data_IF_380147001451
#
_entry.id   IF_380147001451
#
_cell.length_a   1.000
_cell.length_b   1.000
_cell.length_c   1.000
_cell.angle_alpha   90.00
_cell.angle_beta   90.00
_cell.angle_gamma   90.00
#
_symmetry.space_group_name_H-M   'P 1'
#
loop_
_entity.id
_entity.type
_entity.pdbx_description
1 polymer ?
#
# COMPACT_ATOMS: atom_id res chain seq x y z
N UNK A 1 -27.47 35.02 26.48
CA UNK A 1 -26.70 33.84 26.51
C UNK A 1 -26.64 33.73 24.88
N UNK A 2 -25.91 34.31 23.88
CA UNK A 2 -25.45 34.39 22.61
C UNK A 2 -24.16 33.83 22.45
N UNK A 3 -22.91 33.46 22.95
CA UNK A 3 -21.68 33.82 22.78
C UNK A 3 -20.71 32.39 22.72
N UNK A 4 -20.98 31.49 23.04
CA UNK A 4 -20.40 30.27 23.61
C UNK A 4 -20.71 28.81 22.39
N UNK A 5 -21.73 28.86 20.95
CA UNK A 5 -21.48 28.52 20.08
C UNK A 5 -20.42 28.61 18.86
N UNK A 6 -20.33 30.12 19.03
CA UNK A 6 -19.29 30.36 17.74
C UNK A 6 -18.01 30.18 18.18
N UNK A 7 -17.48 30.09 19.44
CA UNK A 7 -16.36 29.46 19.74
C UNK A 7 -15.99 27.74 19.47
N UNK A 8 -16.92 26.90 19.53
CA UNK A 8 -16.95 25.59 18.83
C UNK A 8 -16.54 25.29 17.44
N UNK A 9 -17.31 26.92 17.13
CA UNK A 9 -17.42 26.42 15.72
C UNK A 9 -15.65 26.63 14.56
N UNK A 10 -15.53 27.79 15.51
CA UNK A 10 -13.90 28.16 15.05
C UNK A 10 -13.05 26.73 15.39
N UNK A 11 -13.38 26.10 16.27
CA UNK A 11 -12.26 25.05 16.58
C UNK A 11 -11.83 24.08 15.60
N UNK A 12 -12.93 24.08 15.04
CA UNK A 12 -12.99 22.71 14.18
C UNK A 12 -12.84 22.84 12.40
N UNK A 13 -12.37 24.15 12.31
CA UNK A 13 -11.52 25.20 11.20
C UNK A 13 -10.26 25.37 11.26
N UNK A 14 -9.65 25.32 12.54
CA UNK A 14 -7.87 24.88 12.41
C UNK A 14 -7.42 23.75 11.84
N UNK A 15 -6.68 24.09 10.74
CA UNK A 15 -5.54 22.71 10.19
C UNK A 15 -4.89 22.54 11.32
N UNK A 16 -5.25 21.32 12.20
CA UNK A 16 -4.03 21.41 12.94
C UNK A 16 -3.42 20.58 11.91
N UNK A 17 -2.42 21.08 11.42
CA UNK A 17 -1.18 20.69 10.77
C UNK A 17 -0.95 19.63 11.54
N UNK A 18 -1.25 18.16 11.37
CA UNK A 18 -0.45 17.29 11.94
C UNK A 18 0.68 17.23 10.75
N UNK A 19 2.20 17.62 11.39
CA UNK A 19 3.39 17.97 11.23
C UNK A 19 3.26 16.02 10.70
N UNK A 20 3.17 15.49 9.73
CA UNK A 20 3.61 14.17 9.58
C UNK A 20 5.25 14.34 9.21
N UNK A 21 6.28 14.72 10.14
CA UNK A 21 7.24 14.64 10.10
C UNK A 21 7.95 13.97 9.23
N UNK A 22 8.93 14.50 8.59
CA UNK A 22 9.51 13.71 7.23
C UNK A 22 9.96 12.64 8.19
N UNK A 23 9.89 11.67 7.93
CA UNK A 23 10.57 10.42 7.20
C UNK A 23 11.32 11.03 5.78
N UNK A 24 12.91 11.04 6.16
CA UNK A 24 13.53 11.46 4.87
C UNK A 24 13.85 10.77 4.15
N UNK A 25 12.07 10.34 3.22
CA UNK A 25 12.35 9.28 2.08
C UNK A 25 10.76 10.04 1.75
N UNK A 26 10.55 9.53 0.07
CA UNK A 26 11.28 9.23 -0.96
C UNK A 26 10.51 10.22 -1.86
N UNK A 27 11.43 10.16 -3.31
CA UNK A 27 11.31 10.85 -4.21
C UNK A 27 9.64 10.93 -4.95
N UNK A 28 9.63 12.60 -5.30
CA UNK A 28 8.16 11.87 -5.93
C UNK A 28 7.88 11.19 -7.14
N UNK A 29 9.25 11.12 -7.89
CA UNK A 29 9.32 9.98 -9.02
C UNK A 29 8.75 8.67 -8.68
N UNK A 30 8.50 7.55 -10.07
CA UNK A 30 8.55 6.11 -9.74
C UNK A 30 9.67 5.95 -10.20
N UNK A 31 10.19 5.25 -9.28
CA UNK A 31 11.88 5.29 -9.37
C UNK A 31 11.75 4.03 -9.99
N UNK A 32 11.41 3.16 -10.09
CA UNK A 32 10.94 1.96 -10.32
C UNK A 32 10.91 1.68 -12.00
N UNK A 33 9.97 2.28 -12.27
CA UNK A 33 9.44 2.80 -13.52
C UNK A 33 10.59 3.72 -14.17
N UNK A 34 11.64 4.65 -13.83
CA UNK A 34 12.33 5.58 -14.44
C UNK A 34 13.62 4.51 -14.80
N UNK A 35 13.83 3.48 -13.69
CA UNK A 35 14.89 2.53 -13.50
C UNK A 35 14.98 1.29 -15.06
N UNK A 36 13.19 0.91 -15.17
CA UNK A 36 12.91 0.19 -16.34
C UNK A 36 13.14 0.73 -17.76
N UNK A 37 12.92 2.22 -17.78
CA UNK A 37 13.18 2.83 -18.88
C UNK A 37 14.36 3.62 -19.46
N UNK A 38 15.31 3.46 -18.01
CA UNK A 38 16.90 3.76 -18.54
C UNK A 38 17.26 2.60 -18.67
N UNK A 39 17.28 1.53 -18.21
CA UNK A 39 17.65 0.32 -18.67
C UNK A 39 17.82 -0.05 -20.34
N UNK A 40 16.37 0.41 -20.86
CA UNK A 40 15.72 -0.22 -22.05
C UNK A 40 16.06 0.84 -22.84
N UNK A 41 16.25 1.56 -22.91
CA UNK A 41 16.54 2.97 -23.99
C UNK A 41 17.82 2.57 -24.93
N UNK A 42 17.71 2.53 -25.72
CA UNK A 42 18.88 2.19 -26.85
C UNK A 42 20.05 3.38 -26.83
N UNK A 43 19.82 4.52 -26.45
CA UNK A 43 20.76 5.37 -26.19
C UNK A 43 21.45 5.65 -25.25
N UNK A 44 21.16 4.46 -24.27
CA UNK A 44 22.08 4.58 -23.08
C UNK A 44 23.35 4.06 -23.19
N UNK A 45 24.58 4.00 -23.00
CA UNK A 45 25.58 3.40 -22.98
C UNK A 45 25.55 2.06 -22.57
N UNK A 46 24.60 1.27 -21.65
CA UNK A 46 24.08 0.62 -20.61
C UNK A 46 22.80 -0.25 -20.80
N UNK A 47 22.31 0.25 -21.84
CA UNK A 47 21.35 -0.46 -22.73
C UNK A 47 21.38 -1.98 -22.40
N UNK A 48 20.31 -2.63 -21.57
CA UNK A 48 20.15 -3.84 -22.07
C UNK A 48 19.02 -4.48 -22.60
N UNK A 49 18.93 -5.64 -23.29
CA UNK A 49 17.45 -5.97 -23.18
C UNK A 49 16.41 -5.89 -22.82
N UNK A 50 15.21 -5.89 -22.92
CA UNK A 50 14.22 -5.43 -21.46
C UNK A 50 14.37 -7.02 -20.81
N UNK A 51 14.56 -7.94 -21.05
CA UNK A 51 14.34 -9.19 -20.07
C UNK A 51 15.87 -9.07 -19.18
N UNK A 52 16.78 -8.77 -19.71
CA UNK A 52 18.19 -8.14 -19.05
C UNK A 52 17.84 -6.69 -17.99
N UNK A 53 17.16 -6.40 -18.41
CA UNK A 53 16.66 -4.36 -18.19
C UNK A 53 16.01 -4.99 -16.60
N UNK A 54 14.88 -6.03 -16.42
CA UNK A 54 14.68 -6.46 -15.63
C UNK A 54 15.32 -7.13 -14.71
N UNK A 55 15.80 -6.97 -13.32
CA UNK A 55 16.56 -7.55 -12.46
C UNK A 55 15.26 -9.08 -12.34
N UNK A 56 14.04 -9.23 -12.52
CA UNK A 56 13.10 -10.21 -12.36
C UNK A 56 12.57 -9.91 -10.60
N UNK A 57 10.98 -9.84 -10.49
CA UNK A 57 10.93 -9.48 -8.84
C UNK A 57 11.84 -10.63 -7.88
N UNK A 58 11.93 -11.84 -8.57
CA UNK A 58 12.91 -12.70 -7.72
C UNK A 58 14.49 -12.42 -7.68
N UNK A 59 14.75 -11.91 -8.47
CA UNK A 59 16.44 -11.37 -8.98
C UNK A 59 16.77 -9.98 -8.10
N UNK A 60 15.67 -9.05 -8.11
CA UNK A 60 15.43 -7.86 -7.34
C UNK A 60 15.52 -7.99 -6.03
N UNK A 61 14.64 -9.09 -5.31
CA UNK A 61 15.16 -9.22 -3.96
C UNK A 61 15.88 -9.66 -3.29
N UNK A 62 16.64 -10.60 -4.74
CA UNK A 62 17.82 -11.64 -3.60
C UNK A 62 19.08 -10.47 -3.43
N UNK A 63 19.22 -9.33 -4.28
CA UNK A 63 19.87 -8.50 -4.10
C UNK A 63 19.65 -7.44 -2.78
N UNK A 64 18.50 -7.34 -3.29
CA UNK A 64 18.02 -5.88 -1.90
C UNK A 64 16.95 -6.75 -0.52
N UNK A 65 17.00 -7.92 -0.34
CA UNK A 65 17.22 -8.54 0.74
C UNK A 65 18.38 -9.67 1.24
N UNK A 66 18.64 -9.52 2.65
CA UNK A 66 19.37 -10.46 3.21
C UNK A 66 18.84 -11.69 2.99
N UNK A 67 17.49 -11.86 3.37
CA UNK A 67 16.63 -12.97 3.28
C UNK A 67 15.55 -13.11 2.56
N UNK A 68 15.65 -13.44 0.95
CA UNK A 68 14.34 -13.26 0.29
C UNK A 68 13.11 -14.04 0.96
N UNK A 69 12.94 -15.15 1.80
CA UNK A 69 12.31 -15.70 1.85
C UNK A 69 11.94 -15.38 3.29
N UNK A 70 12.56 -14.81 4.18
CA UNK A 70 11.77 -14.54 5.48
C UNK A 70 10.88 -13.03 5.27
N UNK A 71 9.86 -13.33 6.03
CA UNK A 71 8.97 -11.97 5.97
C UNK A 71 9.47 -10.59 7.15
N UNK A 72 10.42 -11.09 7.97
CA UNK A 72 11.03 -10.51 8.41
C UNK A 72 12.76 -9.30 7.95
N UNK A 73 12.79 -10.31 6.98
CA UNK A 73 14.16 -9.87 6.79
C UNK A 73 14.80 -8.49 6.74
N UNK A 74 16.15 -8.24 6.76
CA UNK A 74 16.49 -6.83 6.75
C UNK A 74 17.11 -6.28 5.45
N UNK A 75 17.11 -5.14 4.94
CA UNK A 75 17.70 -4.52 3.44
C UNK A 75 18.78 -4.97 3.49
N UNK A 76 19.26 -4.81 2.49
CA UNK A 76 20.82 -4.99 1.72
C UNK A 76 21.35 -3.57 1.77
N UNK A 77 22.20 -2.81 2.63
CA UNK A 77 22.01 -1.28 2.39
C UNK A 77 23.00 -1.05 1.13
N UNK A 78 23.96 -1.66 0.31
CA UNK A 78 24.52 -2.06 -0.93
C UNK A 78 24.10 -2.76 -1.42
N UNK A 79 23.12 -2.72 -2.10
CA UNK A 79 23.29 -3.87 -3.02
C UNK A 79 24.30 -4.12 -4.21
N UNK A 80 24.55 -5.22 -4.57
CA UNK A 80 25.70 -5.32 -5.65
C UNK A 80 25.39 -4.44 -6.65
N UNK A 81 24.24 -4.20 -7.22
CA UNK A 81 24.06 -3.25 -8.61
C UNK A 81 24.40 -2.14 -8.51
N UNK A 82 24.05 -1.26 -7.13
CA UNK A 82 24.85 -0.15 -6.79
C UNK A 82 26.34 0.39 -7.16
N UNK A 83 26.92 -0.77 -7.25
CA UNK A 83 28.37 -0.87 -7.70
C UNK A 83 28.86 -0.60 -9.13
N UNK A 84 27.58 -0.30 -10.18
CA UNK A 84 27.70 -0.69 -11.64
C UNK A 84 27.84 0.60 -11.86
N UNK A 85 28.46 0.58 -12.69
CA UNK A 85 28.52 2.44 -13.62
C UNK A 85 26.96 2.68 -14.09
N UNK A 86 26.09 1.92 -14.51
CA UNK A 86 25.10 2.63 -14.75
C UNK A 86 23.98 3.00 -13.42
N UNK A 87 24.44 2.30 -12.55
CA UNK A 87 23.73 3.20 -11.44
C UNK A 87 24.16 4.39 -10.80
N UNK A 88 25.21 5.07 -10.83
CA UNK A 88 25.86 6.59 -10.90
C UNK A 88 24.82 7.21 -11.48
N UNK A 89 25.05 6.71 -13.04
CA UNK A 89 24.17 7.72 -14.26
C UNK A 89 22.79 7.62 -13.89
N UNK A 90 22.06 6.42 -13.41
CA UNK A 90 20.77 6.73 -12.87
C UNK A 90 20.25 7.22 -11.96
N UNK A 91 21.06 7.49 -10.96
CA UNK A 91 20.46 8.17 -9.66
C UNK A 91 20.92 9.61 -9.72
N UNK A 92 22.36 10.03 -10.39
CA UNK A 92 22.48 11.49 -10.73
C UNK A 92 20.88 11.97 -11.82
N UNK A 93 20.80 11.41 -12.80
CA UNK A 93 19.49 11.54 -13.41
C UNK A 93 18.28 12.32 -12.73
N UNK A 94 17.75 10.84 -11.80
CA UNK A 94 16.90 10.46 -10.75
C UNK A 94 16.93 12.24 -9.92
N UNK A 95 18.09 12.34 -9.28
CA UNK A 95 17.93 13.65 -8.24
C UNK A 95 19.55 13.92 -7.95
N UNK A 96 19.93 15.01 -8.89
CA UNK A 96 21.32 15.23 -8.93
C UNK A 96 21.43 15.58 -7.38
N UNK A 97 20.40 16.04 -6.57
CA UNK A 97 21.06 17.23 -5.47
C UNK A 97 21.01 15.91 -4.33
N UNK A 98 19.77 15.11 -3.97
CA UNK A 98 19.64 14.38 -2.64
C UNK A 98 20.51 12.94 -2.53
N UNK A 99 21.26 12.57 -4.13
CA UNK A 99 22.53 11.52 -4.16
C UNK A 99 21.77 10.34 -3.74
N UNK A 100 22.53 9.36 -4.11
CA UNK A 100 22.50 7.76 -3.87
C UNK A 100 21.51 6.63 -3.35
N UNK A 101 21.52 7.29 -2.43
CA UNK A 101 20.46 6.97 -1.51
C UNK A 101 19.22 7.22 -1.01
N UNK A 102 18.97 8.10 -1.36
CA UNK A 102 17.22 8.97 -1.62
C UNK A 102 16.42 7.65 -3.07
N UNK A 103 17.39 7.41 -4.05
CA UNK A 103 16.91 6.60 -4.98
C UNK A 103 16.92 5.07 -4.73
N UNK A 104 17.56 4.62 -3.90
CA UNK A 104 17.61 3.22 -3.46
C UNK A 104 16.67 3.11 -2.68
N UNK A 105 16.31 3.85 -1.14
CA UNK A 105 15.46 4.20 -0.20
C UNK A 105 14.26 4.20 -1.00
N UNK A 106 14.11 5.04 -1.65
CA UNK A 106 12.42 5.09 -2.57
C UNK A 106 12.31 3.49 -3.32
N UNK A 107 13.31 3.01 -4.35
CA UNK A 107 13.13 2.02 -4.88
C UNK A 107 12.58 0.62 -3.94
N UNK A 108 13.35 1.04 -2.61
CA UNK A 108 12.93 -0.28 -1.48
C UNK A 108 11.80 0.11 -1.24
N UNK A 109 11.53 1.31 -0.94
CA UNK A 109 9.84 1.86 0.06
C UNK A 109 9.04 0.65 -1.43
N UNK A 110 9.37 1.53 -2.64
CA UNK A 110 8.22 0.75 -3.79
C UNK A 110 8.00 -0.25 -3.89
N UNK A 111 9.13 -1.51 -3.54
CA UNK A 111 9.23 -2.66 -3.41
C UNK A 111 8.59 -3.21 -2.19
N UNK A 112 8.37 -2.46 -1.03
CA UNK A 112 7.70 -2.81 -0.19
C UNK A 112 8.55 -3.52 1.32
N UNK A 113 9.84 -3.05 1.01
CA UNK A 113 10.94 -3.53 1.70
C UNK A 113 10.76 -3.58 2.92
N UNK A 114 10.20 -2.11 3.33
CA UNK A 114 10.37 -1.21 4.63
C UNK A 114 9.40 -2.27 5.82
N UNK A 115 9.95 -1.77 7.36
CA UNK A 115 8.95 -2.08 7.99
C UNK A 115 8.36 -0.50 8.31
N UNK A 116 7.51 -1.23 9.34
CA UNK A 116 6.86 0.28 10.89
C UNK A 116 7.25 -0.37 11.81
N UNK A 117 8.51 -0.14 12.20
CA UNK A 117 8.97 -0.48 13.71
C UNK A 117 8.61 1.14 14.26
N UNK A 118 8.14 1.29 15.56
CA UNK A 118 8.07 2.77 16.01
C UNK A 118 9.33 3.29 16.47
N UNK A 119 9.63 4.40 16.38
CA UNK A 119 10.44 5.24 16.55
C UNK A 119 12.24 5.05 15.83
N UNK A 120 12.13 4.00 14.64
CA UNK A 120 12.96 3.69 13.49
C UNK A 120 12.63 3.99 12.13
N UNK A 121 11.62 3.58 11.66
CA UNK A 121 10.93 3.65 10.46
C UNK A 121 9.69 4.19 10.67
N UNK A 122 8.67 4.14 11.47
CA UNK A 122 7.26 5.35 11.52
C UNK A 122 7.67 6.46 13.33
N UNK A 123 7.64 7.83 12.68
CA UNK A 123 7.97 8.75 14.30
C UNK A 123 6.46 8.22 14.47
N UNK A 124 6.21 8.12 16.11
CA UNK A 124 4.92 8.50 16.57
C UNK A 124 4.63 9.47 17.16
N UNK A 125 3.45 10.42 17.21
CA UNK A 125 3.33 11.46 17.95
C UNK A 125 2.80 10.61 19.83
N UNK A 126 2.80 11.47 20.56
CA UNK A 126 2.55 11.17 21.85
C UNK A 126 0.79 10.98 21.76
N UNK A 127 -0.02 11.38 20.88
CA UNK A 127 -1.29 10.55 20.79
C UNK A 127 -2.30 9.49 19.95
N UNK A 128 -0.46 9.12 19.03
CA UNK A 128 -0.75 7.81 18.17
C UNK A 128 -1.24 6.93 18.78
N UNK A 129 -1.26 6.84 19.68
CA UNK A 129 -1.08 5.10 20.80
C UNK A 129 -3.15 4.98 20.99
N UNK A 130 -3.50 6.39 21.54
CA UNK A 130 -4.85 6.55 21.70
C UNK A 130 -5.29 6.86 20.64
N UNK A 131 -4.94 7.23 19.53
CA UNK A 131 -5.86 7.86 18.25
C UNK A 131 -6.17 6.81 17.38
N UNK A 132 -5.12 5.70 17.50
CA UNK A 132 -5.45 4.62 16.46
C UNK A 132 -5.96 3.17 17.51
N UNK A 133 -5.66 2.88 18.87
CA UNK A 133 -5.80 2.00 19.96
C UNK A 133 -5.02 0.80 20.01
N UNK A 134 -3.59 1.30 19.61
CA UNK A 134 -2.73 1.13 20.14
C UNK A 134 -1.32 1.34 19.37
N UNK A 135 -0.05 1.10 19.89
CA UNK A 135 1.22 1.89 19.39
C UNK A 135 1.42 0.87 18.01
N UNK A 136 1.17 0.10 18.29
CA UNK A 136 1.51 -1.01 16.93
C UNK A 136 0.73 -1.01 15.58
N UNK A 137 -0.57 -0.94 16.10
CA UNK A 137 -1.97 0.25 15.46
C UNK A 137 -1.26 0.83 14.91
N UNK A 138 -0.91 2.30 15.85
CA UNK A 138 -0.72 3.58 15.16
C UNK A 138 0.64 3.65 14.35
N UNK A 139 1.20 2.42 14.30
CA UNK A 139 3.09 2.53 13.62
C UNK A 139 2.27 1.82 11.73
N UNK A 140 1.51 0.88 11.81
CA UNK A 140 0.98 0.67 10.91
C UNK A 140 0.15 1.41 10.28
N UNK A 141 -0.78 1.84 10.61
CA UNK A 141 -1.76 2.89 9.83
C UNK A 141 -1.21 4.34 9.84
N UNK A 142 -0.27 4.77 10.54
CA UNK A 142 0.43 6.12 9.89
C UNK A 142 1.62 5.86 8.92
N UNK A 143 2.01 4.90 8.89
CA UNK A 143 2.91 4.57 7.60
C UNK A 143 1.77 4.09 6.16
N UNK A 144 1.01 3.80 6.61
CA UNK A 144 0.02 3.30 5.55
C UNK A 144 -0.86 4.57 5.44
N UNK A 145 -0.36 5.94 6.28
CA UNK A 145 -1.08 6.87 5.96
C UNK A 145 -2.39 7.41 6.06
N UNK A 146 -3.08 6.71 7.06
CA UNK A 146 -4.40 6.87 6.73
C UNK A 146 -4.79 8.01 8.06
N UNK A 147 -5.54 8.84 7.78
CA UNK A 147 -5.83 10.13 8.88
C UNK A 147 -6.45 9.11 10.34
N UNK A 148 -6.69 9.35 11.82
CA UNK A 148 -6.74 8.85 12.63
C UNK A 148 -8.93 8.93 12.58
N UNK A 149 -8.91 9.60 12.49
CA UNK A 149 -10.47 10.21 12.20
C UNK A 149 -11.07 8.78 11.37
N UNK A 150 -10.19 8.73 10.07
CA UNK A 150 -10.83 8.22 9.52
C UNK A 150 -10.88 6.46 9.24
N UNK A 151 -9.77 6.05 10.28
CA UNK A 151 -8.98 4.52 10.75
C UNK A 151 -10.36 4.20 11.71
N UNK A 152 -10.52 5.19 12.70
CA UNK A 152 -11.72 5.38 13.58
C UNK A 152 -12.91 4.77 13.03
N UNK A 153 -13.29 5.60 12.00
CA UNK A 153 -14.31 5.46 11.57
C UNK A 153 -14.97 3.94 10.87
N UNK A 154 -13.95 4.09 10.23
CA UNK A 154 -14.04 2.51 9.10
C UNK A 154 -14.21 1.49 10.05
N UNK A 155 -13.00 1.81 11.12
CA UNK A 155 -13.24 0.51 12.26
C UNK A 155 -14.88 0.26 12.60
N UNK A 156 -15.30 1.46 13.11
CA UNK A 156 -16.46 1.56 13.71
C UNK A 156 -17.63 0.83 12.93
N UNK A 157 -17.29 0.82 11.83
CA UNK A 157 -18.52 0.57 10.64
C UNK A 157 -18.13 -0.73 10.55
N UNK A 158 -16.71 -1.39 10.53
CA UNK A 158 -16.62 -2.79 9.89
C UNK A 158 -15.80 -3.65 10.93
N UNK A 159 -15.80 -3.59 12.24
CA UNK A 159 -15.22 -3.84 13.15
C UNK A 159 -15.26 -5.67 13.52
N UNK A 160 -15.96 -5.74 12.88
CA UNK A 160 -15.71 -7.62 12.72
C UNK A 160 -14.97 -8.25 11.65
N UNK A 161 -14.87 -7.32 10.48
CA UNK A 161 -14.29 -7.21 8.95
C UNK A 161 -12.99 -6.67 9.11
N UNK A 162 -12.07 -7.20 9.38
CA UNK A 162 -10.55 -6.40 9.21
C UNK A 162 -10.41 -5.93 7.92
N UNK A 163 -10.62 -6.73 6.83
CA UNK A 163 -10.28 -6.54 5.63
C UNK A 163 -10.87 -5.65 5.05
N UNK A 164 -12.49 -5.72 4.99
CA UNK A 164 -13.02 -4.76 4.65
C UNK A 164 -13.40 -2.90 5.17
N UNK A 165 -12.71 -3.16 6.28
CA UNK A 165 -12.63 -2.01 7.31
C UNK A 165 -11.22 -1.12 6.52
N UNK A 166 -10.70 -2.19 6.60
CA UNK A 166 -9.22 -1.39 5.67
C UNK A 166 -9.59 -1.12 4.24
N UNK A 167 -10.52 -1.29 3.39
CA UNK A 167 -11.01 -1.03 1.91
C UNK A 167 -11.54 -0.04 2.37
N UNK A 168 -12.52 -0.05 3.23
CA UNK A 168 -13.05 1.67 3.53
C UNK A 168 -12.61 2.60 3.58
N UNK A 169 -11.74 2.12 4.51
CA UNK A 169 -10.48 3.18 5.43
C UNK A 169 -9.65 3.88 4.06
N UNK A 170 -9.01 3.17 3.47
CA UNK A 170 -8.14 3.71 2.33
C UNK A 170 -9.01 4.46 1.04
N UNK A 171 -10.61 3.70 0.58
CA UNK A 171 -10.99 4.20 0.01
C UNK A 171 -11.06 6.23 0.47
N UNK A 172 -11.80 6.30 1.25
CA UNK A 172 -11.64 7.48 2.30
C UNK A 172 -10.74 8.27 2.06
N UNK A 173 -9.78 7.88 2.68
CA UNK A 173 -8.41 8.01 2.71
C UNK A 173 -8.00 8.73 1.31
N UNK A 174 -8.13 7.77 0.35
CA UNK A 174 -7.89 8.26 -1.41
C UNK A 174 -9.01 9.58 -1.53
N UNK A 175 -10.12 9.57 -0.98
CA UNK A 175 -11.11 10.58 -1.65
C UNK A 175 -10.85 11.81 -0.60
N UNK A 176 -10.03 11.86 0.36
CA UNK A 176 -9.65 12.40 1.24
C UNK A 176 -8.59 13.66 0.37
N UNK A 177 -7.20 12.45 0.17
CA UNK A 177 -6.38 13.18 -0.73
C UNK A 177 -6.65 14.07 -1.96
N UNK A 178 -7.60 13.06 -2.51
CA UNK A 178 -7.93 13.89 -3.87
C UNK A 178 -8.75 15.47 -3.76
N UNK A 179 -9.42 15.38 -2.50
CA UNK A 179 -10.49 16.84 -2.05
C UNK A 179 -9.46 17.81 -2.12
N UNK A 180 -8.41 17.60 -1.03
CA UNK A 180 -7.38 18.35 -0.46
C UNK A 180 -6.28 18.67 -1.45
N UNK A 181 -5.96 17.74 -2.44
CA UNK A 181 -4.60 18.01 -3.42
C UNK A 181 -5.40 18.56 -4.99
N UNK A 182 -6.87 18.61 -5.07
CA UNK A 182 -7.23 18.92 -6.52
C UNK A 182 -8.31 20.17 -5.74
N UNK A 183 -7.91 21.68 -6.64
CA UNK A 183 -8.53 22.64 -6.39
C UNK A 183 -10.27 22.18 -6.81
N UNK A 184 -11.05 23.14 -5.94
CA UNK A 184 -12.96 22.14 -5.87
C UNK A 184 -13.50 22.91 -7.22
N UNK A 185 -12.84 23.45 -8.52
CA UNK A 185 -13.24 23.67 -9.69
C UNK A 185 -13.34 22.43 -10.48
N UNK A 186 -12.09 21.82 -10.30
CA UNK A 186 -12.19 20.87 -10.90
C UNK A 186 -12.64 19.22 -10.43
N UNK A 187 -13.39 19.18 -9.69
CA UNK A 187 -13.51 18.38 -8.62
C UNK A 187 -14.55 17.65 -9.88
N UNK A 188 -15.39 18.22 -10.37
CA UNK A 188 -16.52 17.70 -11.17
C UNK A 188 -15.38 17.17 -12.31
N UNK A 189 -14.93 17.69 -13.07
CA UNK A 189 -13.88 16.98 -14.21
C UNK A 189 -13.40 15.78 -13.43
N UNK A 190 -12.78 15.73 -12.59
CA UNK A 190 -12.10 14.56 -11.87
C UNK A 190 -12.93 13.59 -11.33
N UNK A 191 -14.19 13.54 -11.24
CA UNK A 191 -15.42 13.01 -10.81
C UNK A 191 -15.31 12.88 -9.06
N UNK A 192 -14.62 13.46 -8.03
CA UNK A 192 -14.38 13.73 -7.03
C UNK A 192 -15.80 14.07 -6.20
N UNK A 193 -16.28 12.82 -5.67
CA UNK A 193 -17.59 13.32 -4.52
C UNK A 193 -17.72 13.22 -3.28
N UNK A 194 -17.24 14.60 -2.81
CA UNK A 194 -17.04 14.93 -1.64
C UNK A 194 -18.46 14.86 -0.69
N UNK A 195 -19.50 14.42 -1.52
CA UNK A 195 -20.99 13.95 -0.85
C UNK A 195 -20.74 13.24 -0.05
N UNK A 196 -20.20 11.76 -0.96
CA UNK A 196 -20.02 10.33 -0.13
C UNK A 196 -19.36 10.49 0.76
N UNK A 197 -17.41 11.02 0.88
CA UNK A 197 -17.22 11.38 2.36
C UNK A 197 -17.86 11.65 3.40
N UNK A 198 -18.58 12.62 3.19
CA UNK A 198 -19.98 13.00 3.90
C UNK A 198 -20.80 12.50 4.66
N UNK A 199 -21.09 11.97 3.71
CA UNK A 199 -22.30 10.59 4.17
C UNK A 199 -21.56 9.28 4.90
N UNK A 200 -20.81 8.68 4.16
CA UNK A 200 -19.86 7.54 5.54
C UNK A 200 -19.37 8.08 6.84
N UNK A 201 -18.87 9.38 6.80
CA UNK A 201 -18.21 9.81 8.17
C UNK A 201 -19.48 10.19 8.98
N UNK A 202 -20.54 10.44 8.31
CA UNK A 202 -21.64 10.76 9.45
C UNK A 202 -22.56 9.57 9.50
N UNK A 203 -22.51 8.20 8.76
CA UNK A 203 -23.53 7.19 8.75
C UNK A 203 -23.33 6.66 10.40
N UNK A 204 -23.79 5.93 10.75
CA UNK A 204 -23.92 4.80 12.18
C UNK A 204 -24.06 3.43 11.62
N UNK A 205 -24.46 2.94 10.75
CA UNK A 205 -23.85 1.32 10.12
C UNK A 205 -23.48 1.44 9.00
N UNK A 206 -23.26 -0.03 8.26
CA UNK A 206 -22.77 0.13 7.04
C UNK A 206 -23.63 -0.26 6.14
N UNK A 207 -25.12 -0.67 6.85
CA UNK A 207 -26.57 -0.49 6.21
C UNK A 207 -27.21 0.65 5.78
N UNK A 208 -26.70 2.02 6.32
CA UNK A 208 -27.40 3.06 6.01
C UNK A 208 -26.46 4.05 4.54
N UNK A 209 -24.87 2.68 4.25
CA UNK A 209 -24.37 3.66 2.59
C UNK A 209 -24.82 3.08 1.75
N UNK A 210 -25.23 4.34 0.70
CA UNK A 210 -26.03 3.48 -0.85
C UNK A 210 -25.19 2.44 -1.12
N UNK A 211 -25.52 1.75 -2.06
CA UNK A 211 -24.65 1.24 -3.09
C UNK A 211 -23.97 1.43 -4.09
N UNK A 212 -24.62 2.97 -4.54
CA UNK A 212 -23.75 3.66 -5.17
C UNK A 212 -22.58 4.38 -4.62
N UNK A 213 -22.60 4.78 -3.46
CA UNK A 213 -21.54 5.36 -2.85
C UNK A 213 -20.46 4.16 -2.33
N UNK A 214 -20.79 2.42 -2.21
CA UNK A 214 -20.08 1.44 -1.98
C UNK A 214 -19.57 1.33 -3.37
N UNK A 215 -19.96 1.42 -4.46
CA UNK A 215 -19.46 1.34 -5.79
C UNK A 215 -18.30 2.24 -6.32
N UNK A 216 -18.57 3.24 -5.53
CA UNK A 216 -18.03 4.80 -6.01
C UNK A 216 -16.62 4.43 -4.86
N UNK A 217 -16.52 3.95 -3.68
CA UNK A 217 -15.44 3.64 -3.02
C UNK A 217 -14.84 2.58 -3.35
N UNK A 218 -15.27 1.64 -4.05
CA UNK A 218 -14.57 0.75 -4.79
C UNK A 218 -14.01 0.77 -5.95
N UNK A 219 -14.18 1.66 -6.72
CA UNK A 219 -13.73 2.17 -7.60
C UNK A 219 -12.41 2.77 -7.79
N UNK A 220 -12.48 3.64 -6.56
CA UNK A 220 -11.28 4.93 -6.19
C UNK A 220 -10.22 3.45 -5.76
N UNK A 221 -10.55 2.81 -5.09
CA UNK A 221 -9.31 1.34 -4.73
C UNK A 221 -9.04 0.70 -5.66
N UNK A 222 -9.97 0.05 -6.38
CA UNK A 222 -9.97 -0.12 -7.28
C UNK A 222 -8.79 0.35 -8.84
N UNK A 223 -9.27 1.56 -8.71
CA UNK A 223 -8.02 2.85 -9.44
C UNK A 223 -6.82 2.77 -8.86
N UNK A 224 -6.87 2.95 -7.58
CA UNK A 224 -5.85 3.04 -7.06
C UNK A 224 -5.03 1.42 -6.99
N UNK A 225 -5.19 0.42 -6.95
CA UNK A 225 -4.29 -0.51 -7.18
C UNK A 225 -3.93 -0.63 -8.59
N UNK A 226 -4.35 -0.49 -9.47
CA UNK A 226 -4.43 -0.26 -10.81
C UNK A 226 -3.21 0.90 -11.46
N UNK A 227 -3.57 2.05 -10.83
CA UNK A 227 -2.38 3.06 -10.98
C UNK A 227 -1.50 2.92 -10.51
N UNK A 228 -0.29 1.88 -10.79
CA UNK A 228 1.58 1.84 -10.51
C UNK A 228 1.82 2.78 -9.95
N UNK A 229 1.35 4.24 -10.16
CA UNK A 229 2.06 5.51 -9.87
C UNK A 229 1.54 5.77 -7.91
N UNK A 230 3.22 6.97 -7.42
CA UNK A 230 2.74 6.38 -6.47
C UNK A 230 1.85 7.58 -6.01
N UNK A 231 1.12 7.97 -4.57
CA UNK A 231 0.39 8.48 -4.52
C UNK A 231 0.85 9.81 -3.50
N UNK A 232 0.52 10.83 -3.87
CA UNK A 232 0.86 12.03 -2.80
C UNK A 232 0.35 12.24 -1.63
N UNK A 233 0.78 11.94 -0.99
CA UNK A 233 -0.47 11.91 0.64
C UNK A 233 -0.88 14.22 0.65
N UNK A 234 -1.48 14.13 1.77
CA UNK A 234 -1.60 15.45 1.61
C UNK A 234 -1.07 16.30 2.21
N UNK A 235 0.81 15.93 2.56
CA UNK A 235 1.36 16.90 2.88
C UNK A 235 2.56 16.40 1.62
N UNK A 236 2.14 16.34 0.99
CA UNK A 236 3.35 16.16 0.10
C UNK A 236 4.45 15.07 -0.37
N UNK A 237 4.34 14.49 1.29
CA UNK A 237 4.89 13.48 1.20
C UNK A 237 4.53 12.04 0.94
N UNK A 238 5.29 11.31 -0.07
CA UNK A 238 4.97 10.12 -1.20
C UNK A 238 4.26 9.13 0.07
N UNK A 239 3.38 8.44 -0.37
CA UNK A 239 2.80 7.59 0.65
C UNK A 239 3.40 6.12 -0.01
N UNK A 240 3.01 4.73 0.60
CA UNK A 240 3.02 3.50 0.13
C UNK A 240 1.69 3.18 -1.32
N UNK A 241 2.74 2.26 -1.94
CA UNK A 241 2.13 1.84 -3.28
C UNK A 241 0.81 1.03 -2.70
N UNK A 242 -0.72 1.55 -3.24
CA UNK A 242 -2.26 1.80 -2.31
C UNK A 242 -2.61 -0.14 -1.90
N UNK A 243 -2.03 -1.33 -2.86
CA UNK A 243 -1.42 -2.91 -2.04
C UNK A 243 -0.91 -2.87 -0.97
N UNK A 244 0.06 -2.42 -0.55
CA UNK A 244 0.81 -2.14 1.12
C UNK A 244 0.35 -1.40 2.05
N UNK A 245 -0.43 -0.06 1.25
CA UNK A 245 -1.28 0.71 2.35
C UNK A 245 -2.58 0.26 2.88
N UNK A 246 -3.38 -1.01 2.07
CA UNK A 246 -4.55 -1.27 2.18
C UNK A 246 -3.87 -2.44 3.21
N UNK A 247 -3.23 -3.09 3.31
CA UNK A 247 -2.46 -4.31 3.86
C UNK A 247 -1.87 -3.85 5.33
N UNK A 248 -1.43 -2.46 5.03
CA UNK A 248 -0.78 -2.23 6.37
C UNK A 248 -1.88 -1.81 7.42
N UNK A 249 -3.14 -1.18 6.71
CA UNK A 249 -4.38 -0.66 7.76
C UNK A 249 -5.11 -2.22 8.49
N UNK A 250 -5.22 -2.98 7.31
CA UNK A 250 -5.55 -4.25 7.93
C UNK A 250 -4.61 -4.74 9.04
N UNK A 251 -3.33 -4.95 8.76
CA UNK A 251 -2.37 -5.35 10.18
C UNK A 251 -2.82 -4.29 11.12
N UNK A 252 -2.89 -3.04 11.05
CA UNK A 252 -3.09 -2.02 12.13
C UNK A 252 -4.53 -2.65 12.83
N UNK A 253 -5.42 -2.98 12.12
CA UNK A 253 -7.15 -2.95 12.90
C UNK A 253 -6.83 -4.71 13.60
N UNK A 254 -6.10 -5.77 12.73
CA UNK A 254 -5.35 -6.74 13.74
C UNK A 254 -4.93 -6.36 15.09
N UNK A 255 -3.86 -5.59 15.01
CA UNK A 255 -3.09 -5.16 16.23
C UNK A 255 -4.05 -4.83 17.01
N UNK A 256 -5.03 -3.76 16.65
CA UNK A 256 -6.06 -2.87 17.43
C UNK A 256 -7.22 -3.86 18.11
N UNK A 257 -7.30 -4.88 17.20
CA UNK A 257 -8.32 -6.19 17.99
C UNK A 257 -7.82 -6.91 19.01
N UNK A 258 -6.40 -7.45 18.60
CA UNK A 258 -5.81 -7.81 19.80
C UNK A 258 -6.01 -8.98 19.41
N UNK A 259 -5.41 -10.27 19.99
CA UNK A 259 -4.87 -11.69 19.64
C UNK A 259 -5.77 -13.01 20.44
N UNK A 260 -6.41 -14.04 20.17
CA UNK A 260 -6.95 -15.11 21.01
C UNK A 260 -6.01 -15.32 21.78
N UNK A 261 -4.78 -15.67 21.33
CA UNK A 261 -4.00 -16.78 22.44
C UNK A 261 -3.44 -15.91 23.15
N UNK A 262 -4.02 -14.29 23.75
CA UNK A 262 -3.62 -13.81 24.87
C UNK A 262 -2.32 -12.87 24.60
N UNK A 263 -1.47 -13.58 23.61
CA UNK A 263 0.00 -13.08 23.95
C UNK A 263 0.18 -12.64 22.10
N UNK A 264 1.12 -11.25 22.15
CA UNK A 264 1.52 -10.27 21.72
C UNK A 264 2.31 -11.17 20.43
N UNK A 265 2.23 -10.86 18.84
CA UNK A 265 3.14 -11.61 18.24
C UNK A 265 4.68 -10.80 18.09
N UNK A 266 4.36 -9.92 18.79
CA UNK A 266 5.90 -9.07 18.76
C UNK A 266 6.28 -8.69 20.33
N UNK A 267 7.60 -8.68 20.48
CA UNK A 267 8.62 -8.22 21.86
C UNK A 267 8.94 -6.97 21.25
N UNK A 268 8.71 -5.79 22.01
CA UNK A 268 8.78 -4.86 21.29
C UNK A 268 8.83 -4.55 19.80
N UNK A 269 9.75 -4.14 19.35
CA UNK A 269 9.62 -3.65 17.52
C UNK A 269 10.49 -5.21 17.02
N UNK A 270 10.53 -6.29 17.36
CA UNK A 270 11.06 -7.18 16.64
C UNK A 270 9.96 -8.58 16.48
N UNK A 271 9.87 -9.73 15.82
CA UNK A 271 9.02 -11.02 16.07
C UNK A 271 9.43 -11.69 17.36
N UNK A 272 8.55 -12.28 17.76
CA UNK A 272 8.89 -13.19 19.03
C UNK A 272 9.93 -14.28 18.40
N UNK A 273 10.77 -14.84 19.70
CA UNK A 273 11.16 -15.63 19.43
C UNK A 273 11.04 -17.49 19.02
N UNK A 274 10.25 -17.59 19.69
CA UNK A 274 9.36 -18.90 19.51
C UNK A 274 8.50 -19.02 18.72
N UNK A 275 8.76 -17.97 17.86
CA UNK A 275 7.42 -17.88 16.42
C UNK A 275 8.35 -18.07 15.22
N UNK A 276 8.00 -19.37 14.37
CA UNK A 276 8.80 -19.08 13.06
C UNK A 276 9.02 -17.92 12.42
N UNK A 277 9.98 -17.64 11.67
CA UNK A 277 10.43 -16.45 11.15
C UNK A 277 11.09 -16.86 9.76
N UNK A 278 10.96 -17.86 8.99
CA UNK A 278 11.36 -18.13 7.58
C UNK A 278 9.56 -18.24 6.87
N UNK A 279 9.49 -18.55 5.89
CA UNK A 279 8.14 -18.39 4.79
C UNK A 279 7.39 -19.41 5.60
N UNK A 280 6.97 -20.10 6.51
CA UNK A 280 6.42 -20.65 7.43
C UNK A 280 5.79 -20.10 8.09
N UNK A 281 6.45 -18.38 8.57
CA UNK A 281 5.46 -18.13 9.20
C UNK A 281 4.20 -17.19 8.66
N UNK A 282 3.62 -17.53 7.56
CA UNK A 282 2.29 -16.86 6.90
C UNK A 282 2.03 -18.62 6.97
N UNK A 283 1.94 -19.63 7.42
CA UNK A 283 0.98 -20.77 7.68
C UNK A 283 0.17 -20.44 8.33
N UNK A 284 -0.97 -21.72 8.13
CA UNK A 284 -1.97 -21.62 9.42
C UNK A 284 -2.56 -20.27 9.07
N UNK A 285 -2.47 -19.01 8.75
CA UNK A 285 -2.95 -17.76 8.23
C UNK A 285 -2.76 -16.89 10.14
N UNK A 286 -1.10 -17.54 10.65
CA UNK A 286 -0.88 -17.13 11.89
C UNK A 286 -0.80 -15.36 11.70
N UNK A 287 -1.25 -14.73 12.38
CA UNK A 287 -0.63 -13.07 12.65
C UNK A 287 0.56 -13.20 12.26
N UNK A 288 1.67 -11.82 11.62
CA UNK A 288 2.65 -11.70 11.87
C UNK A 288 3.37 -10.81 13.04
N UNK A 289 4.35 -10.36 13.26
CA UNK A 289 5.22 -9.39 14.30
C UNK A 289 4.44 -8.63 12.87
N UNK A 290 3.27 -7.64 12.88
CA UNK A 290 3.43 -6.79 11.43
C UNK A 290 4.04 -5.44 11.58
N UNK A 291 4.52 -5.07 12.45
CA UNK A 291 5.30 -3.98 12.75
C UNK A 291 6.80 -4.01 12.57
N UNK A 292 7.51 -5.19 12.90
CA UNK A 292 8.69 -6.26 11.97
C UNK A 292 8.71 -6.65 11.06
N UNK A 293 7.31 -6.70 10.37
CA UNK A 293 7.25 -7.29 9.08
C UNK A 293 7.34 -6.53 7.95
N UNK A 294 8.07 -6.94 6.99
CA UNK A 294 8.20 -5.93 5.26
C UNK A 294 6.69 -5.46 5.17
N UNK A 295 6.45 -4.61 4.25
CA UNK A 295 5.32 -4.57 3.78
C UNK A 295 4.70 -5.41 2.36
N UNK A 296 5.27 -5.96 2.43
CA UNK A 296 5.29 -7.59 1.09
C UNK A 296 5.20 -8.42 1.93
N UNK A 297 5.44 -8.70 3.18
CA UNK A 297 4.89 -9.82 4.24
C UNK A 297 3.89 -9.32 4.58
N UNK A 298 3.47 -8.46 4.97
CA UNK A 298 2.22 -8.14 5.21
C UNK A 298 0.93 -7.98 4.26
N UNK A 299 1.42 -7.94 3.08
CA UNK A 299 0.47 -7.56 1.95
C UNK A 299 0.13 -9.44 1.47
N UNK A 300 1.11 -10.50 1.99
CA UNK A 300 0.92 -11.66 1.70
C UNK A 300 -0.05 -12.06 2.53
N UNK A 301 -0.03 -11.61 4.29
CA UNK A 301 -0.76 -12.30 4.85
C UNK A 301 -2.11 -11.74 4.88
N UNK A 302 -2.51 -10.63 4.64
CA UNK A 302 -3.50 -9.89 3.92
C UNK A 302 -4.09 -10.12 2.95
N UNK A 303 -3.72 -10.62 1.69
CA UNK A 303 -4.55 -11.59 0.94
C UNK A 303 -5.43 -12.90 1.56
N UNK A 304 -4.38 -13.69 2.46
CA UNK A 304 -4.66 -15.03 3.06
C UNK A 304 -5.56 -14.84 3.92
N UNK A 305 -5.64 -13.71 4.62
CA UNK A 305 -6.75 -12.93 5.83
C UNK A 305 -8.43 -12.63 4.81
N UNK A 306 -8.09 -11.87 3.97
CA UNK A 306 -9.35 -11.27 2.73
C UNK A 306 -9.90 -12.89 2.27
N UNK A 307 -9.11 -13.50 1.85
CA UNK A 307 -9.76 -15.26 1.45
C UNK A 307 -10.62 -15.58 2.06
N UNK A 308 -9.79 -16.04 3.68
CA UNK A 308 -10.45 -16.39 4.90
C UNK A 308 -12.05 -15.62 5.39
N UNK A 309 -11.87 -14.11 5.60
CA UNK A 309 -13.42 -13.19 5.50
C UNK A 309 -14.17 -13.72 4.45
N UNK A 310 -13.59 -13.86 2.78
CA UNK A 310 -15.01 -13.80 1.80
C UNK A 310 -15.08 -15.34 1.80
N UNK A 311 -14.27 -16.66 2.26
CA UNK A 311 -14.68 -17.87 2.38
C UNK A 311 -15.69 -18.38 3.03
N UNK A 312 -16.25 -17.24 4.61
CA UNK A 312 -17.28 -17.66 5.03
C UNK A 312 -17.01 -18.47 6.23
N UNK A 313 -15.24 -19.14 6.54
CA UNK A 313 -15.04 -19.95 7.22
C UNK A 313 -14.94 -20.04 8.87
N UNK A 314 -15.61 -18.56 8.50
CA UNK A 314 -15.35 -18.43 10.51
C UNK A 314 -16.52 -18.78 11.48
N UNK A 315 -16.11 -19.86 12.25
CA UNK A 315 -17.04 -20.65 12.93
C UNK A 315 -18.16 -19.59 14.41
N UNK A 316 -19.15 -19.59 13.46
CA UNK A 316 -20.74 -18.92 14.14
C UNK A 316 -20.50 -17.49 14.17
N UNK A 317 -20.83 -16.75 13.31
CA UNK A 317 -21.93 -15.65 13.40
C UNK A 317 -23.18 -15.57 12.12
N UNK A 318 -24.05 -15.95 12.27
CA UNK A 318 -25.77 -16.40 11.43
C UNK A 318 -25.23 -14.33 10.55
N UNK A 319 -25.50 -13.89 9.83
CA UNK A 319 -26.03 -13.01 9.27
C UNK A 319 -26.47 -13.10 7.88
N UNK A 320 -27.48 -13.42 7.54
CA UNK A 320 -28.00 -13.04 5.91
C UNK A 320 -28.20 -11.94 6.01
N UNK A 321 -27.53 -11.02 5.12
CA UNK A 321 -27.56 -9.61 4.67
C UNK A 321 -27.33 -9.59 2.86
N UNK A 322 -27.75 -8.86 2.34
CA UNK A 322 -27.93 -8.40 1.11
C UNK A 322 -26.52 -7.81 0.03
N UNK A 323 -24.88 -7.73 0.91
CA UNK A 323 -23.74 -7.60 0.96
C UNK A 323 -23.12 -8.88 0.27
N UNK A 324 -23.49 -9.99 -0.01
CA UNK A 324 -22.79 -11.33 -0.64
C UNK A 324 -22.80 -10.90 -2.04
N UNK A 325 -22.98 -9.97 -2.91
CA UNK A 325 -23.38 -9.53 -4.30
C UNK A 325 -22.61 -8.20 -4.38
N UNK A 326 -21.45 -7.69 -3.50
CA UNK A 326 -20.36 -6.55 -3.45
C UNK A 326 -19.09 -7.32 -2.91
N UNK A 327 -19.29 -8.57 -2.44
CA UNK A 327 -18.02 -9.24 -2.43
C UNK A 327 -17.30 -9.96 -2.95
N UNK A 328 -17.94 -10.18 -4.29
CA UNK A 328 -17.59 -10.68 -6.04
C UNK A 328 -17.15 -9.58 -6.64
N UNK A 329 -16.91 -8.41 -6.45
CA UNK A 329 -16.19 -7.43 -7.01
C UNK A 329 -14.93 -7.19 -6.14
N UNK A 330 -14.93 -7.54 -5.32
CA UNK A 330 -13.65 -7.77 -4.17
C UNK A 330 -12.92 -9.08 -4.29
N UNK A 331 -13.35 -9.78 -4.22
CA UNK A 331 -13.00 -11.40 -4.33
C UNK A 331 -12.47 -11.59 -6.16
N UNK A 332 -12.50 -10.98 -6.95
CA UNK A 332 -11.72 -11.54 -7.66
C UNK A 332 -10.48 -10.84 -7.76
N UNK A 333 -10.40 -9.84 -7.73
CA UNK A 333 -9.55 -8.62 -8.20
C UNK A 333 -8.09 -8.77 -7.75
N UNK A 334 -8.35 -8.98 -6.04
CA UNK A 334 -7.65 -8.96 -4.88
C UNK A 334 -6.56 -9.88 -4.59
N UNK A 335 -6.79 -11.39 -4.99
CA UNK A 335 -6.31 -12.89 -5.25
C UNK A 335 -5.61 -12.82 -6.33
N UNK A 336 -5.55 -11.81 -7.29
CA UNK A 336 -5.22 -12.26 -8.67
C UNK A 336 -4.20 -11.08 -8.61
N UNK A 337 -4.15 -10.18 -8.06
CA UNK A 337 -2.54 -9.65 -8.14
C UNK A 337 -1.66 -10.10 -6.89
N UNK A 338 -0.74 -10.82 -7.50
CA UNK A 338 0.33 -10.87 -6.59
C UNK A 338 1.45 -10.23 -6.79
N UNK A 339 2.43 -9.91 -5.84
CA UNK A 339 3.00 -9.51 -6.06
C UNK A 339 4.18 -9.10 -7.03
N UNK A 340 4.65 -10.46 -7.59
CA UNK A 340 4.73 -10.51 -9.16
C UNK A 340 4.15 -9.80 -9.90
N UNK A 341 2.58 -10.43 -9.73
CA UNK A 341 1.79 -9.12 -11.04
C UNK A 341 2.21 -7.65 -10.70
N UNK A 342 2.36 -7.41 -9.77
CA UNK A 342 2.76 -6.35 -9.50
C UNK A 342 3.95 -5.24 -10.48
N UNK A 343 4.96 -6.11 -10.57
CA UNK A 343 6.15 -5.67 -11.02
C UNK A 343 5.72 -6.22 -12.14
N UNK A 344 5.27 -7.30 -12.43
CA UNK A 344 5.19 -7.79 -13.77
C UNK A 344 4.14 -6.86 -14.41
N UNK A 345 3.05 -6.41 -14.19
CA UNK A 345 2.51 -5.26 -14.50
C UNK A 345 2.77 -4.09 -14.35
N UNK A 346 3.66 -3.62 -14.24
CA UNK A 346 4.85 -2.70 -14.13
C UNK A 346 5.02 -2.73 -15.50
N UNK A 347 6.83 -3.51 -15.76
CA UNK A 347 6.91 -4.37 -16.62
C UNK A 347 6.59 -4.43 -17.72
N UNK A 348 5.01 -4.95 -18.19
CA UNK A 348 4.05 -4.78 -18.85
C UNK A 348 3.89 -3.41 -19.69
N UNK A 349 3.30 -2.69 -18.55
CA UNK A 349 3.05 -0.81 -19.00
C UNK A 349 3.76 -0.62 -19.32
N UNK A 350 5.50 -0.63 -18.78
CA UNK A 350 6.39 0.46 -19.57
C UNK A 350 6.83 -0.46 -20.61
N UNK A 351 6.64 -1.89 -21.07
CA UNK A 351 7.43 -2.24 -22.36
C UNK A 351 6.09 -1.92 -23.31
N UNK A 352 4.89 -1.67 -22.88
CA UNK A 352 3.40 -0.89 -24.39
C UNK A 352 4.01 0.36 -24.48
N UNK A 353 4.32 0.93 -23.78
CA UNK A 353 4.94 2.94 -23.91
C UNK A 353 6.33 2.32 -24.67
N UNK A 354 7.00 1.58 -23.70
CA UNK A 354 8.28 1.82 -25.03
C UNK A 354 8.37 0.98 -26.64
N UNK A 355 7.08 -0.06 -26.52
CA UNK A 355 6.83 -0.18 -27.97
C UNK A 355 5.93 0.73 -28.56
N UNK A 356 5.19 1.12 -27.92
CA UNK A 356 4.43 2.64 -29.04
C UNK A 356 5.73 3.81 -29.26
N UNK A 357 6.35 3.65 -28.63
CA UNK A 357 7.79 5.15 -28.53
C UNK A 357 8.82 4.14 -29.45
N UNK A 358 8.31 2.47 -29.91
CA UNK A 358 9.35 2.19 -30.64
C UNK A 358 10.69 2.43 -30.45
N UNK A 359 11.13 2.56 -29.02
CA UNK A 359 12.06 2.04 -28.05
C UNK A 359 12.65 0.60 -28.15
N UNK A 360 11.54 -0.64 -27.68
CA UNK A 360 11.76 -1.58 -27.76
C UNK A 360 11.00 -2.73 -29.34
N UNK A 361 10.91 -3.49 -29.38
CA UNK A 361 10.00 -4.65 -30.40
C UNK A 361 8.50 -5.09 -29.83
N UNK A 362 7.48 -4.53 -30.75
CA UNK A 362 6.42 -5.52 -30.36
C UNK A 362 6.72 -6.99 -29.75
N UNK A 363 7.25 -7.75 -30.09
CA UNK A 363 7.27 -8.93 -29.78
C UNK A 363 7.77 -8.93 -28.62
N UNK A 364 8.91 -8.05 -27.68
CA UNK A 364 9.16 -7.95 -26.19
C UNK A 364 7.99 -8.10 -25.63
N UNK A 365 7.42 -6.82 -26.01
CA UNK A 365 5.99 -5.85 -25.23
C UNK A 365 4.71 -6.80 -25.22
N UNK A 366 4.72 -8.08 -26.06
CA UNK A 366 3.59 -9.03 -25.75
C UNK A 366 3.98 -9.92 -24.86
N UNK A 367 5.46 -10.66 -25.18
CA UNK A 367 5.54 -11.30 -24.27
C UNK A 367 5.61 -10.57 -22.61
N UNK A 368 6.20 -9.64 -22.15
CA UNK A 368 5.51 -8.84 -21.46
C UNK A 368 4.03 -8.79 -20.82
N UNK A 369 3.39 -8.56 -21.50
CA UNK A 369 1.66 -8.75 -21.40
C UNK A 369 1.84 -10.07 -21.19
N UNK A 370 2.14 -10.88 -21.86
CA UNK A 370 1.69 -12.90 -21.73
C UNK A 370 1.79 -12.76 -20.48
N UNK A 371 3.05 -12.70 -19.50
CA UNK A 371 3.42 -13.11 -18.32
C UNK A 371 2.82 -12.83 -17.33
N UNK A 372 2.04 -11.12 -17.52
CA UNK A 372 1.26 -10.57 -16.60
C UNK A 372 -0.34 -11.31 -16.72
N UNK A 373 -0.90 -11.66 -17.85
CA UNK A 373 -2.05 -11.91 -18.34
C UNK A 373 -2.02 -13.36 -17.70
N UNK A 374 -0.73 -14.28 -17.40
CA UNK A 374 -1.12 -15.60 -16.87
C UNK A 374 -1.07 -15.48 -15.49
N UNK A 375 -0.44 -14.33 -14.44
CA UNK A 375 -0.27 -13.85 -13.39
C UNK A 375 -1.90 -13.72 -13.23
N UNK A 376 -2.33 -12.90 -13.99
CA UNK A 376 -3.99 -12.02 -13.58
C UNK A 376 -5.49 -13.13 -13.66
N UNK A 377 -5.13 -14.17 -14.79
CA UNK A 377 -5.85 -14.70 -15.24
C UNK A 377 -5.63 -16.27 -14.79
N UNK A 378 -4.23 -16.88 -13.73
CA UNK A 378 -4.44 -17.53 -13.74
C UNK A 378 -4.73 -19.65 -14.28
N UNK A 379 -5.34 -19.09 -15.66
CA UNK A 379 -5.05 -20.49 -16.22
C UNK A 379 -4.24 -20.70 -17.34
N UNK A 380 -3.79 -21.81 -16.81
CA UNK A 380 -2.63 -22.95 -17.49
C UNK A 380 -3.75 -23.28 -19.21
N UNK A 381 -3.36 -22.95 -20.02
CA UNK A 381 -4.43 -24.06 -21.33
C UNK A 381 -4.13 -25.17 -21.18
#
# INVERSE_FOLDING_TARGET
MKSLHWLALAACLSPVAATATTVSHPLTADVYRELLRFRTQPETAHAVPFGDAVLGTPGALKQLLQDPSSPYSERVDRPAFTNELWWEDFTYRMDPASGFSSVLDTLQWQFGLTKARPGMEVELTKTAASDFLGREAAANAIKAGVHPRIFMKAWDMNSSHITIAAQDALALQLLYEQMRNTPREKWGAHAIRPDVFRRYMKARSPDVISEADTRYLAALVTSALRSNGMSQGVNGVQQLPAAFRIARVAAAYKDARGYYNGRAYCVGDAPRSDLPKGPEALDDHAPLCFIAATDRAVLAWYREEARLELSGVRIHENQHTTWDKILYLFGVILPALDIAAFMELTEASVAHELAESAAIDAEEANAAAIRTERLICGVDA
#
